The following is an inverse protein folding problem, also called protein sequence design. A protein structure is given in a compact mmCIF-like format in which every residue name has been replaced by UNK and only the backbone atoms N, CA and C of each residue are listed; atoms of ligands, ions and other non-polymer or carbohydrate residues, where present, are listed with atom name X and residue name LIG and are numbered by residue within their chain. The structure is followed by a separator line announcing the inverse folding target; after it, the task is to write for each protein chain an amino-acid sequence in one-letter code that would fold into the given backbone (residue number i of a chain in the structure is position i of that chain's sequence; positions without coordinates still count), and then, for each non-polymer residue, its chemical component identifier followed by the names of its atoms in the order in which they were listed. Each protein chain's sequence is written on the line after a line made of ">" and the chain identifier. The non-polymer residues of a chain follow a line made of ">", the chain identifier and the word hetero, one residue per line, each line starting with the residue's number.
data_IF_320365820101
#
_entry.id   IF_320365820101
#
_cell.length_a   1.000
_cell.length_b   1.000
_cell.length_c   1.000
_cell.angle_alpha   90.00
_cell.angle_beta   90.00
_cell.angle_gamma   90.00
#
_symmetry.space_group_name_H-M   'P 1'
#
loop_
_entity.id
_entity.type
_entity.pdbx_description
1 polymer ?
#
# COMPACT_ATOMS: atom_id res chain seq x y z
N UNK A 1 -23.04 -11.56 -1.02
CA UNK A 1 -21.31 -10.72 -0.50
C UNK A 1 -21.86 -9.69 0.18
N UNK A 2 -20.46 -9.28 0.82
CA UNK A 2 -20.08 -8.66 1.36
C UNK A 2 -18.96 -7.44 0.89
N UNK A 3 -19.24 -6.28 0.66
CA UNK A 3 -18.25 -5.07 0.24
C UNK A 3 -16.89 -5.20 1.71
N UNK A 4 -15.77 -5.41 1.17
CA UNK A 4 -14.67 -4.73 2.31
C UNK A 4 -14.31 -3.35 1.81
N UNK A 5 -15.21 -2.03 2.31
CA UNK A 5 -15.20 -0.95 2.25
C UNK A 5 -13.94 -0.46 3.00
N UNK A 6 -12.68 -0.38 1.73
CA UNK A 6 -11.74 0.38 2.09
C UNK A 6 -11.65 1.73 3.09
N UNK A 7 -12.79 2.28 2.66
CA UNK A 7 -12.32 3.94 2.28
C UNK A 7 -12.86 3.98 3.95
N UNK A 8 -14.14 3.15 4.98
CA UNK A 8 -14.55 3.23 5.54
C UNK A 8 -13.13 2.78 6.62
N UNK A 9 -13.41 1.76 6.57
CA UNK A 9 -11.69 1.41 7.46
C UNK A 9 -10.94 2.39 7.54
N UNK A 10 -10.16 2.52 6.48
CA UNK A 10 -9.20 4.08 6.50
C UNK A 10 -9.44 5.06 6.90
N UNK A 11 -10.72 5.60 7.41
CA UNK A 11 -11.32 6.49 7.84
C UNK A 11 -11.30 6.43 9.41
N UNK A 12 -11.65 5.14 9.85
CA UNK A 12 -11.81 4.61 11.36
C UNK A 12 -10.08 4.23 11.55
N UNK A 13 -9.24 3.83 11.06
CA UNK A 13 -7.80 4.20 11.19
C UNK A 13 -7.25 5.37 11.45
N UNK A 14 -7.54 6.26 10.55
CA UNK A 14 -7.44 7.71 11.03
C UNK A 14 -7.80 8.39 12.05
N UNK A 15 -8.94 8.32 12.80
CA UNK A 15 -9.73 8.19 13.50
C UNK A 15 -8.70 7.85 14.77
N UNK A 16 -8.37 6.37 14.92
CA UNK A 16 -7.38 6.01 15.63
C UNK A 16 -6.07 6.72 16.00
N UNK A 17 -5.56 7.17 14.91
CA UNK A 17 -4.10 7.67 14.37
C UNK A 17 -4.65 9.07 15.25
N UNK A 18 -5.46 9.94 14.98
CA UNK A 18 -5.83 11.24 15.66
C UNK A 18 -6.29 11.12 17.53
N UNK A 19 -6.36 10.14 17.30
CA UNK A 19 -6.94 10.41 19.20
C UNK A 19 -5.49 10.02 19.91
N UNK A 20 -4.81 9.29 19.15
CA UNK A 20 -3.33 9.21 19.92
C UNK A 20 -2.55 10.37 19.51
N UNK A 21 -2.65 11.10 18.69
CA UNK A 21 -1.78 12.23 18.07
C UNK A 21 -2.41 13.65 19.20
N UNK A 22 -3.75 13.44 19.20
CA UNK A 22 -4.49 13.59 20.40
C UNK A 22 -3.47 14.31 21.80
N UNK A 23 -3.56 12.82 22.43
CA UNK A 23 -2.62 12.25 23.76
C UNK A 23 -1.47 13.08 23.93
N UNK A 24 -0.46 12.41 22.35
CA UNK A 24 0.91 13.11 22.01
C UNK A 24 1.38 14.76 22.00
N UNK A 25 -0.11 15.39 21.91
CA UNK A 25 0.40 16.72 21.86
C UNK A 25 -0.03 16.95 23.38
N UNK A 26 -1.30 16.56 24.43
CA UNK A 26 -1.42 16.93 25.52
C UNK A 26 -0.21 16.17 26.15
N UNK A 27 0.37 15.49 26.18
CA UNK A 27 1.78 15.20 26.96
C UNK A 27 2.73 16.29 26.51
N UNK A 28 2.87 17.35 25.30
CA UNK A 28 3.99 17.99 25.11
C UNK A 28 4.84 17.16 24.19
N UNK A 29 4.62 15.68 23.91
CA UNK A 29 5.32 14.97 22.68
C UNK A 29 6.02 15.98 21.52
N UNK A 30 6.79 14.80 21.15
CA UNK A 30 7.16 15.10 19.80
C UNK A 30 5.59 14.26 18.58
N UNK A 31 4.96 14.78 17.39
CA UNK A 31 4.00 14.58 16.58
C UNK A 31 5.04 13.94 15.73
N UNK A 32 4.21 12.56 14.83
CA UNK A 32 5.06 12.01 14.18
C UNK A 32 4.80 12.91 12.80
N UNK A 33 6.37 12.77 12.17
CA UNK A 33 6.73 13.85 10.59
C UNK A 33 7.02 13.28 9.17
N UNK A 34 6.08 13.53 8.43
CA UNK A 34 6.03 12.69 7.41
C UNK A 34 6.81 13.40 6.61
N UNK A 35 8.21 13.35 5.86
CA UNK A 35 8.13 13.83 4.30
C UNK A 35 7.88 13.36 3.14
N UNK A 36 7.65 13.91 2.04
CA UNK A 36 7.21 13.24 0.52
C UNK A 36 8.13 14.08 -0.55
N UNK A 37 8.62 12.95 -0.66
CA UNK A 37 9.92 13.97 -2.58
C UNK A 37 8.94 13.34 -3.35
N UNK A 38 8.79 14.31 -4.23
CA UNK A 38 8.16 14.54 -5.37
C UNK A 38 9.29 15.22 -7.05
N UNK A 39 9.85 13.90 -7.58
CA UNK A 39 10.31 14.63 -9.05
C UNK A 39 9.66 14.60 -10.02
N UNK A 40 9.59 16.16 -10.67
CA UNK A 40 8.70 16.58 -11.91
C UNK A 40 7.51 16.53 -11.56
N UNK A 41 6.85 16.47 -12.91
CA UNK A 41 4.97 17.52 -12.46
C UNK A 41 3.77 16.28 -13.27
N UNK A 42 4.39 14.81 -12.64
CA UNK A 42 3.32 13.97 -13.21
C UNK A 42 1.78 14.44 -12.01
N UNK A 43 0.50 14.25 -12.96
CA UNK A 43 -0.58 14.96 -12.28
C UNK A 43 -1.09 13.90 -11.47
N UNK A 44 -1.00 12.37 -12.07
CA UNK A 44 -1.16 11.15 -11.04
C UNK A 44 -0.25 11.71 -9.31
N UNK A 45 1.01 11.67 -10.10
CA UNK A 45 2.04 11.85 -8.51
C UNK A 45 1.71 13.06 -7.87
N UNK A 46 1.20 14.08 -8.21
CA UNK A 46 0.84 14.99 -7.56
C UNK A 46 -0.18 15.11 -6.65
N UNK A 47 -1.39 14.53 -7.28
CA UNK A 47 -3.03 14.02 -7.05
C UNK A 47 -2.59 13.22 -5.69
N UNK A 48 -1.69 12.00 -5.69
CA UNK A 48 -1.34 10.98 -4.75
C UNK A 48 -0.80 11.60 -3.25
N UNK A 49 0.37 12.37 -3.86
CA UNK A 49 1.23 13.23 -2.48
C UNK A 49 0.74 14.14 -2.34
N UNK A 50 -0.05 15.09 -2.84
CA UNK A 50 -1.48 15.71 -2.08
C UNK A 50 -2.54 14.69 -1.42
N UNK A 51 -3.10 14.06 -1.46
CA UNK A 51 -3.75 13.35 -0.82
C UNK A 51 -2.87 12.53 0.59
N UNK A 52 -1.39 12.45 0.52
CA UNK A 52 -0.59 12.23 1.56
C UNK A 52 -0.56 12.86 2.77
N UNK A 53 -0.33 14.54 2.23
CA UNK A 53 -0.88 15.74 3.06
C UNK A 53 -1.66 16.38 3.28
N UNK A 54 -2.43 15.80 2.85
CA UNK A 54 -4.21 16.11 3.32
C UNK A 54 -4.57 15.18 4.54
N UNK A 55 -3.78 14.05 4.13
CA UNK A 55 -3.99 13.30 5.45
C UNK A 55 -3.00 12.84 6.75
N UNK A 56 -2.07 13.46 6.32
CA UNK A 56 -1.09 14.04 7.92
C UNK A 56 -1.56 14.89 8.61
N UNK A 57 -2.05 16.06 7.66
CA UNK A 57 -2.66 17.34 8.69
C UNK A 57 -4.06 17.02 9.31
N UNK A 58 -4.68 16.20 8.70
CA UNK A 58 -6.09 15.09 9.55
C UNK A 58 -5.72 14.88 10.41
N UNK A 59 -4.66 13.90 10.74
CA UNK A 59 -4.23 13.26 11.87
C UNK A 59 -3.85 14.10 12.65
N UNK A 60 -3.78 15.73 12.18
CA UNK A 60 -2.65 16.18 13.23
C UNK A 60 -0.49 15.89 13.20
N UNK A 61 0.06 14.93 11.69
CA UNK A 61 1.16 14.71 11.99
C UNK A 61 1.57 15.99 11.74
N UNK A 62 3.41 16.19 11.29
CA UNK A 62 3.66 17.18 10.79
C UNK A 62 4.05 16.75 9.22
N UNK A 63 4.06 17.55 7.75
CA UNK A 63 4.31 17.29 7.04
C UNK A 63 5.24 18.07 6.36
N UNK A 64 6.37 17.87 5.28
CA UNK A 64 7.37 18.06 4.29
C UNK A 64 7.50 17.77 2.91
N UNK A 65 6.77 18.33 2.42
CA UNK A 65 6.73 18.53 0.46
C UNK A 65 7.98 18.69 0.04
N UNK A 66 8.79 18.16 -0.68
CA UNK A 66 9.97 18.07 -1.37
C UNK A 66 9.93 18.44 -2.87
N UNK A 67 9.78 19.19 -3.41
CA UNK A 67 9.17 19.17 -4.56
C UNK A 67 10.75 19.57 -5.57
N UNK A 68 11.00 18.71 -6.31
CA UNK A 68 12.21 18.65 -7.32
C UNK A 68 11.79 18.98 -9.06
N UNK A 69 12.59 19.51 -9.47
CA UNK A 69 12.12 19.39 -11.23
C UNK A 69 11.92 17.83 -11.76
N UNK A 70 11.69 18.20 -12.65
CA UNK A 70 11.95 16.54 -13.83
C UNK A 70 12.98 17.19 -14.16
N UNK A 71 14.00 17.94 -14.28
CA UNK A 71 15.40 18.00 -14.82
C UNK A 71 16.32 17.36 -13.77
N UNK A 72 15.69 17.49 -12.67
CA UNK A 72 16.81 16.30 -11.38
C UNK A 72 17.47 15.55 -11.87
N UNK A 73 18.74 15.81 -11.47
CA UNK A 73 19.95 14.96 -11.58
C UNK A 73 19.45 13.72 -10.38
N UNK A 74 19.79 12.19 -10.58
CA UNK A 74 20.50 11.11 -9.48
C UNK A 74 21.11 11.46 -8.35
N UNK A 75 22.06 12.45 -8.91
CA UNK A 75 23.13 12.73 -7.54
C UNK A 75 22.38 13.85 -6.93
N UNK A 76 21.59 14.97 -7.33
CA UNK A 76 20.61 16.17 -6.49
C UNK A 76 19.77 15.23 -5.96
N UNK A 77 19.14 14.38 -6.60
CA UNK A 77 17.84 13.46 -5.73
C UNK A 77 18.95 12.95 -4.26
N UNK A 78 19.85 12.33 -4.25
CA UNK A 78 20.85 11.63 -3.36
C UNK A 78 21.08 12.00 -2.56
N UNK A 79 21.46 13.29 -2.91
CA UNK A 79 21.78 14.23 -1.54
C UNK A 79 20.80 14.89 -1.00
N UNK A 80 19.96 15.14 -1.33
CA UNK A 80 18.44 15.57 -0.77
C UNK A 80 18.07 14.34 0.10
N UNK A 81 18.24 13.26 -0.29
CA UNK A 81 17.97 11.96 0.39
C UNK A 81 18.47 12.08 1.83
N UNK A 82 19.94 11.89 1.41
CA UNK A 82 20.93 12.16 2.70
C UNK A 82 21.01 13.43 3.75
N UNK A 83 20.31 14.17 3.37
CA UNK A 83 20.02 15.30 4.07
C UNK A 83 18.55 15.02 4.68
N UNK A 84 17.26 14.49 4.03
CA UNK A 84 16.02 13.81 4.88
C UNK A 84 16.94 12.53 5.88
N UNK A 85 17.72 11.81 5.24
CA UNK A 85 18.03 10.80 6.68
C UNK A 85 18.79 11.13 7.54
N UNK A 86 19.45 12.34 7.62
CA UNK A 86 20.74 13.26 8.64
C UNK A 86 19.20 13.95 9.77
N UNK A 87 17.80 13.94 9.12
CA UNK A 87 17.05 15.72 10.00
C UNK A 87 16.46 14.45 10.83
N UNK A 88 16.90 14.53 11.78
CA UNK A 88 16.01 14.19 13.48
C UNK A 88 14.58 14.77 13.42
N UNK A 89 14.25 15.64 12.44
CA UNK A 89 13.02 16.24 13.19
C UNK A 89 11.98 15.52 11.88
N UNK A 90 12.00 14.49 10.95
CA UNK A 90 11.71 13.67 10.18
C UNK A 90 11.86 12.62 10.49
N UNK A 91 10.50 11.25 11.20
CA UNK A 91 10.68 10.27 11.26
C UNK A 91 10.78 9.32 10.25
N UNK A 92 9.86 9.88 9.14
CA UNK A 92 9.78 8.87 8.27
C UNK A 92 9.53 9.36 6.95
N UNK A 93 10.22 9.00 5.33
CA UNK A 93 9.93 9.98 4.36
C UNK A 93 10.13 9.19 3.27
N UNK A 94 9.29 9.85 2.59
CA UNK A 94 9.05 8.43 0.72
C UNK A 94 9.67 9.26 -0.28
N UNK A 95 10.09 8.57 -1.44
CA UNK A 95 10.30 8.69 -2.58
C UNK A 95 9.14 8.57 -3.67
N UNK A 96 8.20 9.69 -3.88
CA UNK A 96 7.13 9.38 -4.72
C UNK A 96 7.11 8.63 -5.90
N UNK A 97 7.21 7.52 -6.61
CA UNK A 97 7.28 6.85 -7.82
C UNK A 97 5.84 7.22 -8.49
N UNK A 98 6.48 7.42 -10.02
CA UNK A 98 7.65 6.76 -11.12
C UNK A 98 8.43 7.83 -10.83
N UNK A 99 10.00 7.65 -11.29
CA UNK A 99 11.13 8.66 -10.67
C UNK A 99 11.31 8.97 -12.45
N UNK A 100 11.90 10.31 -12.99
CA UNK A 100 12.21 10.40 -14.52
C UNK A 100 13.50 9.62 -14.93
N UNK A 101 13.45 8.67 -16.22
CA UNK A 101 14.00 7.91 -16.86
C UNK A 101 15.58 8.19 -16.33
N UNK A 102 15.97 9.61 -16.54
CA UNK A 102 17.84 9.43 -15.95
C UNK A 102 17.90 9.64 -14.37
N UNK A 103 16.85 8.66 -13.48
CA UNK A 103 17.32 8.58 -12.12
C UNK A 103 17.03 6.50 -11.82
N UNK A 104 17.80 6.20 -11.81
CA UNK A 104 17.77 4.60 -11.05
C UNK A 104 17.05 4.37 -9.78
N UNK A 105 15.92 4.00 -10.24
CA UNK A 105 15.09 3.94 -8.89
C UNK A 105 15.70 3.09 -7.81
N UNK A 106 15.79 2.25 -8.02
CA UNK A 106 16.81 1.09 -7.10
C UNK A 106 17.80 2.07 -6.38
N UNK A 107 18.80 2.65 -6.68
CA UNK A 107 19.89 3.50 -5.95
C UNK A 107 19.01 4.17 -4.93
N UNK A 108 18.01 4.61 -5.48
CA UNK A 108 17.31 5.68 -4.46
C UNK A 108 16.45 5.19 -3.36
N UNK A 109 16.11 4.44 -3.56
CA UNK A 109 15.41 3.32 -2.71
C UNK A 109 16.27 2.60 -1.82
N UNK A 110 17.66 1.92 -2.18
CA UNK A 110 18.67 1.82 -1.52
C UNK A 110 19.10 3.06 -0.72
N UNK A 111 19.51 4.49 -0.79
CA UNK A 111 19.78 5.12 -0.17
C UNK A 111 18.98 5.75 1.13
N UNK A 112 17.85 5.13 0.82
CA UNK A 112 16.70 5.85 2.25
C UNK A 112 17.19 4.84 3.32
N UNK A 113 17.42 5.48 4.13
CA UNK A 113 17.37 4.67 5.53
C UNK A 113 16.55 3.79 6.26
N UNK A 114 16.54 2.66 6.46
CA UNK A 114 15.73 1.46 6.57
C UNK A 114 14.94 1.94 7.82
N UNK A 115 14.90 2.54 8.58
CA UNK A 115 14.15 3.48 9.60
C UNK A 115 13.68 4.61 9.33
N UNK A 116 13.19 4.84 8.34
CA UNK A 116 12.38 5.87 7.99
C UNK A 116 12.25 5.43 6.65
N UNK A 117 12.55 4.33 6.02
CA UNK A 117 11.72 3.93 4.78
C UNK A 117 10.30 3.84 5.02
N UNK A 118 9.49 4.41 5.38
CA UNK A 118 7.68 3.79 5.97
C UNK A 118 6.95 3.35 4.82
N UNK A 119 7.41 3.77 3.48
CA UNK A 119 6.70 2.94 2.56
C UNK A 119 6.93 1.25 2.44
N UNK A 120 7.72 0.96 3.08
CA UNK A 120 8.61 -0.49 3.59
C UNK A 120 9.33 -1.04 2.05
N UNK A 121 10.00 -0.30 1.06
CA UNK A 121 10.31 -0.85 0.18
C UNK A 121 12.04 -0.91 -0.15
N UNK A 122 12.67 -0.60 1.53
CA UNK A 122 14.04 -0.62 1.15
C UNK A 122 14.01 -2.59 1.58
N UNK A 123 15.25 -3.61 0.79
CA UNK A 123 15.26 -4.84 0.89
C UNK A 123 15.90 -5.02 2.32
N UNK A 124 16.44 -4.22 3.42
CA UNK A 124 16.20 -4.63 4.75
C UNK A 124 15.00 -4.89 5.46
N UNK A 125 13.98 -3.71 5.18
CA UNK A 125 12.76 -3.87 5.58
C UNK A 125 12.17 -5.15 4.47
N UNK A 126 11.78 -5.39 4.11
CA UNK A 126 11.55 -6.34 3.10
C UNK A 126 11.88 -7.99 4.00
N UNK A 127 13.48 -7.92 3.97
CA UNK A 127 13.86 -8.84 4.94
C UNK A 127 13.53 -9.45 5.56
N UNK A 128 13.69 -8.58 6.92
CA UNK A 128 12.88 -8.33 8.04
C UNK A 128 11.32 -8.69 8.02
N UNK A 129 10.62 -8.18 7.13
CA UNK A 129 8.90 -8.71 7.22
C UNK A 129 9.08 -10.49 6.50
N UNK A 130 9.67 -10.37 5.75
CA UNK A 130 9.85 -12.22 5.26
C UNK A 130 9.90 -12.89 6.86
N UNK A 131 10.85 -12.88 7.43
CA UNK A 131 11.22 -13.52 8.76
C UNK A 131 10.68 -12.81 10.00
N UNK A 132 9.35 -12.49 9.88
CA UNK A 132 8.53 -11.84 10.45
C UNK A 132 8.94 -11.18 11.72
N UNK A 133 10.08 -10.53 11.51
CA UNK A 133 10.15 -9.55 12.56
C UNK A 133 9.81 -8.25 12.32
N UNK A 134 9.78 -7.44 13.09
CA UNK A 134 9.26 -6.19 13.23
C UNK A 134 9.89 -5.15 12.70
N UNK A 135 9.18 -4.46 11.19
CA UNK A 135 9.65 -3.74 10.49
C UNK A 135 8.02 -2.70 10.01
N UNK A 136 8.75 -2.21 8.85
CA UNK A 136 7.65 -1.48 7.94
C UNK A 136 7.09 -2.51 6.96
N UNK A 137 5.56 -2.49 6.87
CA UNK A 137 5.27 -3.51 5.70
C UNK A 137 4.84 -2.93 4.96
N UNK A 138 4.99 -2.66 3.61
CA UNK A 138 4.66 -1.85 2.27
C UNK A 138 2.80 -1.90 2.15
N UNK A 139 3.06 -0.16 2.40
CA UNK A 139 1.41 0.49 2.54
C UNK A 139 0.12 -0.77 1.78
N UNK A 140 0.65 -0.48 0.48
CA UNK A 140 -0.35 -1.72 0.21
C UNK A 140 -0.87 -2.83 0.35
N UNK A 141 0.15 -3.74 0.67
CA UNK A 141 0.02 -5.02 1.34
C UNK A 141 -0.80 -4.99 2.47
N UNK A 142 -0.22 -3.95 3.35
CA UNK A 142 -0.38 -3.98 5.08
C UNK A 142 -1.44 -3.58 4.93
N UNK A 143 -2.32 -2.61 4.15
CA UNK A 143 -3.73 -2.17 4.26
C UNK A 143 -4.70 -3.59 3.54
N UNK A 144 -4.30 -4.46 3.01
CA UNK A 144 -4.39 -5.84 2.53
C UNK A 144 -5.18 -6.29 3.87
N UNK A 145 -3.51 -6.57 4.84
CA UNK A 145 -3.98 -7.23 5.81
C UNK A 145 -4.95 -6.54 7.26
N UNK A 146 -5.20 -5.26 7.12
CA UNK A 146 -5.81 -4.96 7.63
C UNK A 146 -6.90 -4.35 7.45
N UNK A 147 -7.34 -4.92 6.06
CA UNK A 147 -8.69 -5.20 5.64
C UNK A 147 -8.81 -6.60 6.59
N UNK A 148 -8.46 -7.40 5.65
CA UNK A 148 -8.85 -9.09 5.90
C UNK A 148 -9.21 -8.76 7.53
N UNK A 149 -8.01 -8.55 8.42
CA UNK A 149 -8.41 -8.76 10.20
C UNK A 149 -9.50 -8.01 10.41
N UNK A 150 -10.14 -6.43 10.07
CA UNK A 150 -11.27 -5.71 10.57
C UNK A 150 -12.69 -6.41 10.08
N UNK A 151 -12.59 -6.98 8.66
CA UNK A 151 -13.99 -8.01 8.77
C UNK A 151 -13.50 -9.62 8.95
N UNK A 152 -12.95 -10.03 9.90
CA UNK A 152 -12.33 -11.56 10.03
C UNK A 152 -12.60 -12.19 8.95
N UNK A 153 -12.20 -11.71 7.96
CA UNK A 153 -11.70 -12.58 7.27
C UNK A 153 -10.81 -14.08 7.42
N UNK A 154 -11.43 -15.39 7.05
CA UNK A 154 -10.47 -16.61 7.79
C UNK A 154 -9.87 -16.71 6.71
N UNK A 155 -8.44 -16.59 6.94
CA UNK A 155 -7.44 -17.20 6.38
C UNK A 155 -6.65 -18.26 6.97
N UNK A 156 -6.57 -18.73 7.66
CA UNK A 156 -5.51 -19.86 8.36
C UNK A 156 -6.49 -21.31 7.27
N UNK A 157 -5.37 -21.86 6.57
CA UNK A 157 -5.87 -22.74 6.08
C UNK A 157 -6.60 -22.65 4.77
N UNK A 158 -6.64 -21.76 4.28
CA UNK A 158 -7.02 -21.59 3.17
C UNK A 158 -6.00 -21.14 1.79
N UNK A 159 -6.58 -21.63 0.48
CA UNK A 159 -5.66 -21.23 -0.57
C UNK A 159 -5.75 -19.67 -0.65
N UNK A 160 -4.75 -19.25 -1.02
CA UNK A 160 -4.86 -17.80 -1.53
C UNK A 160 -4.18 -18.00 -2.86
N UNK A 161 -4.65 -17.33 -3.50
CA UNK A 161 -3.95 -16.86 -5.30
C UNK A 161 -3.62 -15.35 -5.20
N UNK A 162 -2.23 -15.08 -5.80
CA UNK A 162 -1.92 -13.66 -5.47
C UNK A 162 -1.52 -13.56 -7.17
N UNK A 163 -2.19 -12.78 -7.56
CA UNK A 163 -2.26 -12.75 -9.27
C UNK A 163 -1.53 -11.54 -9.73
N UNK A 164 0.04 -11.45 -10.09
CA UNK A 164 0.91 -10.40 -10.15
C UNK A 164 2.19 -10.75 -9.12
N UNK A 165 3.60 -10.59 -9.69
CA UNK A 165 4.32 -10.38 -8.73
C UNK A 165 5.36 -9.34 -8.79
N UNK A 166 4.41 -7.86 -8.30
CA UNK A 166 5.34 -6.43 -8.55
C UNK A 166 6.07 -7.02 -7.06
N UNK A 167 7.33 -6.27 -7.09
CA UNK A 167 7.93 -6.03 -5.38
C UNK A 167 6.76 -5.18 -4.55
N UNK A 168 5.94 -4.22 -5.02
CA UNK A 168 5.65 -3.59 -3.95
C UNK A 168 4.44 -4.34 -3.68
N UNK A 169 3.40 -5.12 -4.11
CA UNK A 169 2.43 -5.75 -3.91
C UNK A 169 2.01 -7.48 -4.03
N UNK A 170 2.51 -7.92 -5.18
CA UNK A 170 2.40 -9.43 -5.65
C UNK A 170 3.35 -10.03 -4.91
N UNK A 171 4.77 -9.65 -4.68
CA UNK A 171 5.76 -10.61 -3.45
C UNK A 171 5.85 -10.32 -1.75
N UNK A 172 5.13 -8.98 -1.66
CA UNK A 172 4.88 -9.17 -0.18
C UNK A 172 4.06 -9.65 0.42
N UNK A 173 2.51 -9.69 -0.79
CA UNK A 173 1.17 -10.03 -0.19
C UNK A 173 1.96 -11.98 -0.56
N UNK A 174 2.67 -12.43 -1.17
CA UNK A 174 2.20 -14.55 -1.02
C UNK A 174 3.50 -14.24 0.14
N UNK A 175 4.22 -13.64 0.96
CA UNK A 175 5.05 -13.37 1.71
C UNK A 175 4.03 -13.30 3.28
N UNK A 176 3.25 -12.57 3.51
CA UNK A 176 2.66 -12.64 4.03
C UNK A 176 1.18 -13.23 4.22
N UNK A 177 0.59 -13.28 3.57
CA UNK A 177 -0.67 -14.57 3.31
C UNK A 177 0.09 -15.85 3.97
N UNK A 178 1.47 -16.32 3.84
CA UNK A 178 2.13 -17.72 4.18
C UNK A 178 2.22 -17.37 5.81
N UNK A 179 2.88 -16.51 6.18
CA UNK A 179 3.29 -16.15 7.36
C UNK A 179 2.08 -16.80 8.43
N UNK A 180 3.17 -16.80 9.92
CA UNK A 180 2.45 -17.48 10.72
C UNK A 180 1.85 -16.16 11.42
N UNK A 181 0.38 -16.56 12.15
CA UNK A 181 -0.20 -15.49 12.95
C UNK A 181 -1.82 -14.98 11.91
N UNK A 182 -2.50 -13.86 12.07
CA UNK A 182 -3.98 -13.27 11.79
C UNK A 182 -3.66 -11.77 11.28
N UNK A 183 -3.71 -12.02 9.90
CA UNK A 183 -4.30 -12.45 9.04
C UNK A 183 -2.82 -13.18 8.16
N UNK A 184 -2.92 -14.75 7.59
CA UNK A 184 -1.81 -15.34 7.32
C UNK A 184 -2.45 -16.85 7.46
N UNK A 185 -1.42 -17.51 7.49
CA UNK A 185 -1.50 -19.29 7.70
C UNK A 185 -2.24 -19.99 6.26
N UNK A 186 -2.02 -18.84 5.08
CA UNK A 186 -2.54 -19.51 4.15
C UNK A 186 -1.80 -19.90 3.24
N UNK A 187 -2.13 -21.39 2.36
CA UNK A 187 -1.11 -22.01 1.07
C UNK A 187 -1.42 -20.84 0.16
N UNK A 188 0.03 -20.16 -0.22
CA UNK A 188 -0.15 -19.29 -1.53
C UNK A 188 0.85 -19.80 -2.98
N UNK A 189 -0.51 -19.58 -3.86
CA UNK A 189 0.11 -19.42 -5.13
C UNK A 189 0.39 -17.96 -5.73
N UNK A 190 1.78 -18.11 -5.91
CA UNK A 190 1.90 -16.45 -6.63
C UNK A 190 1.94 -16.95 -8.63
N UNK A 191 1.27 -16.20 -8.95
CA UNK A 191 1.05 -16.41 -10.26
C UNK A 191 1.24 -14.63 -11.15
N UNK A 192 1.50 -15.10 -12.37
CA UNK A 192 2.22 -13.83 -13.15
C UNK A 192 2.04 -14.03 -14.50
N UNK A 193 2.69 -13.53 -15.28
CA UNK A 193 2.00 -12.97 -17.03
C UNK A 193 2.78 -14.78 -17.62
N UNK A 194 3.06 -15.31 -17.15
CA UNK A 194 4.00 -16.77 -17.80
C UNK A 194 3.02 -18.12 -17.03
N UNK A 195 2.44 -17.59 -16.44
CA UNK A 195 2.17 -19.06 -15.58
C UNK A 195 0.38 -19.57 -16.62
N UNK A 196 1.06 -20.84 -17.04
CA UNK A 196 -0.27 -21.38 -17.39
C UNK A 196 -1.44 -22.02 -16.84
N UNK A 197 -2.46 -21.84 -17.84
CA UNK A 197 -4.06 -21.97 -16.95
C UNK A 197 -4.00 -21.29 -15.84
N UNK A 198 -4.19 -20.24 -15.51
CA UNK A 198 -4.15 -19.23 -14.85
C UNK A 198 -5.66 -20.01 -13.84
N UNK A 199 -6.80 -19.69 -14.73
CA UNK A 199 -8.03 -20.24 -14.56
C UNK A 199 -8.15 -21.38 -13.82
N UNK A 200 -7.45 -22.25 -14.23
CA UNK A 200 -7.59 -24.12 -13.14
C UNK A 200 -6.97 -23.58 -11.55
N UNK A 201 -5.89 -22.63 -11.98
CA UNK A 201 -5.78 -22.32 -10.19
C UNK A 201 -6.38 -21.33 -9.70
N UNK A 202 -7.41 -20.62 -10.46
CA UNK A 202 -7.86 -19.52 -9.55
C UNK A 202 -9.10 -19.81 -8.86
N UNK A 203 -9.54 -20.58 -10.11
CA UNK A 203 -11.31 -21.19 -9.40
C UNK A 203 -11.26 -22.70 -8.51
N UNK A 204 -10.08 -22.85 -7.83
CA UNK A 204 -9.87 -23.52 -6.50
C UNK A 204 -9.16 -22.72 -5.16
N UNK A 205 -9.04 -21.35 -5.76
CA UNK A 205 -8.51 -20.39 -4.86
C UNK A 205 -9.97 -20.14 -3.28
N UNK A 206 -9.84 -19.97 -2.63
CA UNK A 206 -10.65 -19.34 -0.96
C UNK A 206 -10.14 -17.98 -1.30
N UNK A 207 -9.29 -17.44 -1.22
CA UNK A 207 -8.87 -15.75 -1.51
C UNK A 207 -8.10 -15.49 -2.92
N UNK A 208 -8.26 -14.72 -3.32
CA UNK A 208 -7.95 -13.95 -4.59
C UNK A 208 -7.14 -12.50 -4.50
N UNK A 209 -6.16 -12.37 -4.77
CA UNK A 209 -5.60 -11.07 -4.58
C UNK A 209 -5.07 -10.35 -5.91
N UNK A 210 -5.60 -9.73 -6.66
CA UNK A 210 -5.40 -9.07 -7.78
C UNK A 210 -4.68 -8.06 -7.91
N UNK A 211 -3.26 -8.15 -8.55
CA UNK A 211 -2.44 -6.78 -8.81
C UNK A 211 -2.01 -6.94 -9.71
N UNK A 212 -2.54 -6.68 -11.27
CA UNK A 212 -2.18 -6.95 -12.19
C UNK A 212 -1.80 -5.00 -12.83
N UNK A 213 -2.73 -4.23 -12.62
CA UNK A 213 -3.64 -3.39 -13.65
C UNK A 213 -3.34 -3.35 -15.15
N UNK A 214 -4.49 -4.82 -14.99
CA UNK A 214 -5.23 -4.94 -16.61
C UNK A 214 -6.42 -4.61 -15.72
N UNK A 215 -7.32 -3.99 -16.83
CA UNK A 215 -8.94 -3.60 -16.49
C UNK A 215 -10.09 -4.96 -16.70
N UNK A 216 -10.75 -4.95 -15.64
CA UNK A 216 -11.52 -6.59 -15.51
C UNK A 216 -10.86 -7.84 -16.33
N UNK A 217 -9.66 -7.85 -15.62
CA UNK A 217 -8.93 -9.10 -15.88
C UNK A 217 -9.07 -10.62 -15.09
N UNK A 218 -10.14 -9.94 -14.00
CA UNK A 218 -10.49 -11.40 -13.39
C UNK A 218 -12.03 -11.38 -13.48
N UNK A 219 -12.35 -12.46 -14.25
CA UNK A 219 -13.88 -12.84 -14.61
C UNK A 219 -14.39 -13.93 -13.41
N UNK A 220 -15.66 -13.95 -13.66
CA UNK A 220 -16.71 -14.79 -12.80
C UNK A 220 -16.38 -16.39 -12.80
N UNK A 221 -16.12 -16.60 -14.15
CA UNK A 221 -15.40 -17.95 -14.06
C UNK A 221 -14.56 -18.50 -13.59
N UNK A 222 -13.55 -17.68 -13.28
CA UNK A 222 -12.29 -17.74 -12.72
C UNK A 222 -12.13 -18.21 -10.96
N UNK A 223 -13.36 -17.53 -11.11
CA UNK A 223 -13.77 -17.61 -9.34
C UNK A 223 -14.37 -18.89 -9.07
N UNK A 224 -14.50 -19.97 -7.16
CA UNK A 224 -15.16 -20.61 -7.14
C UNK A 224 -16.48 -19.40 -6.39
N UNK A 225 -17.17 -20.33 -6.25
CA UNK A 225 -18.26 -19.79 -5.31
C UNK A 225 -18.37 -19.47 -3.67
N UNK A 226 -18.34 -18.41 -3.38
CA UNK A 226 -18.19 -17.67 -2.22
C UNK A 226 -16.53 -17.68 -1.97
N UNK A 227 -15.40 -17.46 -2.89
CA UNK A 227 -14.97 -16.62 -3.12
C UNK A 227 -14.35 -15.45 -1.98
N UNK A 228 -13.08 -14.63 -1.32
CA UNK A 228 -12.69 -13.21 -1.12
C UNK A 228 -12.08 -13.28 -2.04
N UNK A 229 -12.31 -11.69 -2.75
CA UNK A 229 -11.62 -10.91 -3.86
C UNK A 229 -11.03 -9.88 -3.45
N UNK A 230 -9.87 -9.58 -3.84
CA UNK A 230 -9.27 -8.28 -3.60
C UNK A 230 -8.70 -7.80 -4.73
N UNK A 231 -9.18 -6.97 -5.14
CA UNK A 231 -8.82 -5.98 -6.14
C UNK A 231 -8.21 -4.59 -5.83
N UNK A 232 -6.87 -5.02 -5.98
CA UNK A 232 -5.50 -3.74 -5.90
C UNK A 232 -5.22 -2.91 -6.86
N UNK A 233 -6.23 -3.22 -8.38
CA UNK A 233 -5.76 -2.42 -9.27
C UNK A 233 -6.88 -1.29 -9.46
N UNK A 234 -5.85 -0.39 -9.97
CA UNK A 234 -6.29 1.00 -9.99
C UNK A 234 -5.67 1.37 -11.19
N UNK A 235 -6.87 1.33 -12.38
CA UNK A 235 -6.47 1.69 -13.98
C UNK A 235 -7.80 2.87 -14.57
N UNK A 236 -7.08 4.07 -14.68
CA UNK A 236 -7.87 4.89 -15.68
C UNK A 236 -8.30 4.30 -16.99
N UNK A 237 -9.55 4.32 -17.53
CA UNK A 237 -10.18 3.89 -18.27
C UNK A 237 -11.08 5.35 -18.74
N UNK A 238 -11.15 5.60 -20.24
CA UNK A 238 -11.57 6.75 -20.97
C UNK A 238 -13.00 5.89 -20.86
N UNK A 239 -13.90 7.29 -20.51
CA UNK A 239 -15.10 7.60 -20.39
C UNK A 239 -15.57 8.69 -20.63
N UNK A 240 -16.39 8.87 -21.85
CA UNK A 240 -16.61 10.13 -22.00
C UNK A 240 -18.28 10.89 -21.63
N UNK A 241 -18.64 9.64 -20.49
CA UNK A 241 -19.91 9.77 -19.96
C UNK A 241 -19.84 10.55 -18.58
N UNK A 242 -18.31 10.66 -17.79
CA UNK A 242 -18.19 11.26 -17.13
C UNK A 242 -17.56 12.71 -17.08
N UNK A 243 -18.18 13.84 -16.36
CA UNK A 243 -17.34 14.96 -16.23
C UNK A 243 -15.29 15.27 -16.49
N UNK A 244 -14.95 13.83 -15.90
CA UNK A 244 -13.64 13.83 -15.91
C UNK A 244 -13.07 13.41 -16.94
N UNK A 245 -13.61 12.78 -17.87
CA UNK A 245 -13.33 11.93 -19.49
C UNK A 245 -13.04 10.82 -19.29
N UNK A 246 -13.15 10.41 -17.59
CA UNK A 246 -12.40 9.04 -17.42
C UNK A 246 -13.38 8.18 -16.32
N UNK A 247 -12.92 6.83 -15.98
CA UNK A 247 -13.53 6.34 -15.17
C UNK A 247 -12.05 5.56 -14.47
N UNK A 248 -12.25 5.24 -13.17
CA UNK A 248 -11.24 4.26 -12.45
C UNK A 248 -11.67 3.21 -12.33
N UNK A 249 -11.15 1.84 -12.76
CA UNK A 249 -11.90 0.35 -12.90
C UNK A 249 -10.76 -0.36 -12.29
N UNK A 250 -10.47 -1.51 -11.49
CA UNK A 250 -9.64 -2.56 -10.85
C UNK A 250 -9.34 -3.64 -11.80
N UNK A 251 -8.86 -4.76 -11.56
CA UNK A 251 -8.44 -5.26 -12.32
C UNK A 251 -9.34 -6.85 -12.10
N UNK A 252 -10.80 -6.70 -11.25
CA UNK A 252 -12.02 -7.54 -11.28
C UNK A 252 -12.98 -6.89 -12.43
N UNK A 253 -13.95 -8.00 -12.90
CA UNK A 253 -15.33 -7.47 -13.41
C UNK A 253 -16.35 -7.69 -12.17
N UNK A 254 -16.09 -6.41 -11.71
CA UNK A 254 -17.16 -6.61 -10.36
C UNK A 254 -18.18 -6.91 -10.77
N UNK A 255 -19.04 -6.51 -11.67
CA UNK A 255 -20.52 -6.42 -11.56
C UNK A 255 -20.71 -8.18 -11.86
N UNK A 256 -20.02 -9.01 -12.23
CA UNK A 256 -19.85 -10.37 -12.16
C UNK A 256 -19.47 -11.20 -11.49
N UNK A 257 -18.39 -11.03 -10.87
CA UNK A 257 -17.70 -11.55 -9.92
C UNK A 257 -18.36 -11.41 -8.76
N UNK A 258 -18.89 -10.34 -8.26
CA UNK A 258 -19.59 -9.77 -7.00
C UNK A 258 -20.89 -11.01 -6.86
N UNK A 259 -21.59 -11.39 -7.93
CA UNK A 259 -22.40 -12.39 -7.55
C UNK A 259 -22.23 -13.08 -6.93
N UNK A 260 -20.62 -13.79 -7.33
CA UNK A 260 -20.61 -15.24 -6.80
C UNK A 260 -19.64 -14.82 -5.45
N UNK A 261 -18.82 -14.11 -5.67
CA UNK A 261 -17.94 -13.75 -3.97
C UNK A 261 -18.65 -13.66 -2.80
N UNK A 262 -18.11 -14.12 -2.00
CA UNK A 262 -18.29 -14.08 -0.29
C UNK A 262 -18.33 -12.76 0.01
N UNK A 263 -17.17 -12.04 0.00
CA UNK A 263 -16.74 -10.53 -0.20
C UNK A 263 -15.88 -10.21 -1.03
N UNK A 264 -15.52 -8.90 -1.71
CA UNK A 264 -14.86 -8.42 -2.34
C UNK A 264 -14.67 -6.80 -1.75
N UNK A 265 -13.70 -5.94 -2.17
CA UNK A 265 -13.07 -4.76 -2.53
C UNK A 265 -13.85 -3.87 -3.58
N UNK A 266 -14.21 -2.86 -3.33
CA UNK A 266 -14.56 -2.23 -4.47
C UNK A 266 -13.50 -1.32 -5.21
N UNK A 267 -13.80 -1.01 -6.64
CA UNK A 267 -13.00 -0.10 -7.05
C UNK A 267 -13.64 0.87 -7.82
N UNK A 268 -13.44 2.89 -7.42
CA UNK A 268 -12.66 2.74 -5.92
C UNK A 268 -13.37 2.79 -4.91
N UNK A 269 -12.45 2.85 -3.26
CA UNK A 269 -13.13 2.86 -2.33
C UNK A 269 -12.51 1.41 -1.54
N UNK A 270 -12.02 0.71 -2.18
CA UNK A 270 -11.11 -0.84 -1.87
C UNK A 270 -9.49 -0.06 -1.33
N UNK A 271 -8.95 -0.95 -1.77
CA UNK A 271 -7.61 -1.15 -1.37
C UNK A 271 -6.87 0.26 -1.10
N UNK A 272 -6.74 1.44 -2.28
CA UNK A 272 -6.22 2.56 -2.16
C UNK A 272 -6.39 3.61 -1.14
N UNK A 273 -7.71 3.54 -0.61
CA UNK A 273 -7.78 4.34 0.69
C UNK A 273 -6.84 3.82 2.00
N UNK A 274 -6.97 2.62 1.91
CA UNK A 274 -5.96 1.54 3.00
C UNK A 274 -4.13 1.80 2.86
N UNK A 275 -4.12 2.15 1.57
CA UNK A 275 -2.51 2.51 1.55
C UNK A 275 -1.65 3.90 1.93
N UNK A 276 -3.07 5.03 2.20
CA UNK A 276 -2.45 6.54 2.90
C UNK A 276 -2.65 5.78 4.29
N UNK A 277 -3.67 5.14 5.08
CA UNK A 277 -4.01 5.02 6.20
C UNK A 277 -2.74 4.40 6.92
N UNK A 278 -1.80 3.50 6.12
CA UNK A 278 -1.33 2.50 6.66
C UNK A 278 0.16 3.31 5.97
N UNK A 279 0.30 4.07 5.08
CA UNK A 279 1.45 5.25 4.87
C UNK A 279 1.61 5.84 6.39
N UNK A 280 0.32 6.25 7.26
CA UNK A 280 0.01 7.42 8.37
C UNK A 280 0.96 6.19 9.73
N UNK A 281 0.65 4.92 9.59
CA UNK A 281 0.40 4.09 10.69
C UNK A 281 2.21 3.54 10.26
N UNK A 282 2.69 3.61 9.54
CA UNK A 282 4.37 3.10 9.42
C UNK A 282 4.74 4.62 10.36
N UNK A 283 4.79 5.49 9.98
CA UNK A 283 4.89 6.90 10.44
C UNK A 283 4.87 7.21 11.82
N UNK A 284 3.80 6.79 11.95
CA UNK A 284 3.64 6.36 13.76
C UNK A 284 4.71 5.51 14.08
N UNK A 285 4.81 4.29 13.43
CA UNK A 285 5.64 3.64 14.06
C UNK A 285 6.92 3.64 13.85
N UNK A 286 7.55 4.70 12.66
CA UNK A 286 8.38 5.41 12.70
C UNK A 286 9.25 6.05 13.94
N UNK A 287 8.42 6.79 14.27
CA UNK A 287 8.16 7.92 15.38
C UNK A 287 8.93 6.89 16.85
N UNK A 288 7.58 5.85 17.25
CA UNK A 288 8.12 5.55 18.07
C UNK A 288 9.24 4.74 18.50
N UNK A 289 9.87 3.85 17.38
CA UNK A 289 10.85 3.04 17.48
C UNK A 289 12.11 4.18 17.67
N UNK A 290 12.28 5.34 16.92
CA UNK A 290 13.38 6.00 17.00
C UNK A 290 13.44 6.67 18.72
N UNK A 291 11.93 7.00 19.28
CA UNK A 291 11.92 7.55 20.33
C UNK A 291 12.35 6.52 21.43
N UNK A 292 12.46 5.40 21.16
CA UNK A 292 12.69 4.15 21.92
C UNK A 292 14.49 4.22 21.73
N UNK A 293 14.99 3.75 20.41
CA UNK A 293 16.15 4.31 20.41
C UNK A 293 16.56 5.49 21.14
N UNK A 294 16.71 6.66 21.54
CA UNK A 294 16.79 7.71 22.19
C UNK A 294 17.07 7.69 23.43
N UNK A 295 16.44 6.74 24.16
CA UNK A 295 16.45 6.43 26.00
C UNK A 295 17.54 5.45 26.17
#
# INVERSE_FOLDING_TARGET
>A
MQLLDGKKIANDIKNEITAEVDLMKKNNEKVPHLAAVIVGNDGASLTYVGSKVKACERVGFESTLVKMPSTTSETELLKKIKQLNEDDAIDGFIVQLPLPEQIDTQKVLMAIDPSKDVDGFHPENFGKMALDMTTFIPATPFGILELLERYNVETKGKHTVVIGRSHIVGRPMSILMGRKGFPGNSTVTLTHSYTENIEQITIQADIIITALGVPNYLKAEMIKEGAVVIDVGITRVEDKTTEKGYRITGDVDFDLVSKKASFITPVPGGVGPMTIAMLLKNTLLAREQRRLASK
#
